data_IF_698997128162
#
_entry.id   IF_698997128162
#
_cell.length_a   1.000
_cell.length_b   1.000
_cell.length_c   1.000
_cell.angle_alpha   90.00
_cell.angle_beta   90.00
_cell.angle_gamma   90.00
#
_symmetry.space_group_name_H-M   'P 1'
#
loop_
_entity.id
_entity.type
_entity.pdbx_description
1 polymer ?
#
# COMPACT_ATOMS: atom_id res chain seq x y z
N UNK A 1 11.36 -15.79 -25.54
CA UNK A 1 11.65 -14.52 -24.62
C UNK A 1 10.72 -14.79 -23.37
N UNK A 2 11.40 -15.25 -22.09
CA UNK A 2 10.59 -15.44 -21.04
C UNK A 2 10.45 -13.90 -20.61
N UNK A 3 9.10 -13.34 -20.63
CA UNK A 3 8.80 -11.91 -20.46
C UNK A 3 8.84 -11.75 -19.09
N UNK A 4 9.79 -11.01 -19.05
CA UNK A 4 9.39 -10.56 -17.37
C UNK A 4 8.34 -9.45 -17.55
N UNK A 5 7.44 -9.89 -16.09
CA UNK A 5 6.16 -9.31 -16.42
C UNK A 5 6.63 -8.00 -15.21
N UNK A 6 5.45 -7.25 -15.86
CA UNK A 6 5.90 -5.32 -14.45
C UNK A 6 5.50 -6.07 -13.24
N UNK A 7 5.60 -7.33 -12.42
CA UNK A 7 5.09 -7.61 -11.19
C UNK A 7 6.51 -8.27 -10.62
N UNK A 8 8.03 -8.67 -12.01
CA UNK A 8 9.12 -9.06 -11.46
C UNK A 8 9.91 -8.36 -10.46
N UNK A 9 10.02 -6.74 -10.74
CA UNK A 9 11.00 -6.58 -9.43
C UNK A 9 9.97 -6.17 -8.24
N UNK A 10 8.88 -6.42 -8.04
CA UNK A 10 8.38 -6.54 -7.02
C UNK A 10 8.18 -8.06 -6.50
N UNK A 11 8.22 -8.91 -7.06
CA UNK A 11 8.34 -10.28 -6.71
C UNK A 11 9.72 -10.65 -6.23
N UNK A 12 11.19 -10.02 -6.89
CA UNK A 12 12.18 -10.12 -6.44
C UNK A 12 13.14 -9.00 -4.77
N UNK A 13 12.01 -8.01 -5.29
CA UNK A 13 12.16 -6.84 -3.59
C UNK A 13 12.01 -7.72 -2.75
N UNK A 14 10.19 -8.30 -2.89
CA UNK A 14 9.62 -8.97 -1.74
C UNK A 14 10.57 -9.97 -0.62
N UNK A 15 11.56 -10.60 -1.87
CA UNK A 15 12.63 -11.52 -1.15
C UNK A 15 13.61 -11.03 -0.28
N UNK A 16 13.52 -9.37 -0.08
CA UNK A 16 14.92 -8.67 0.44
C UNK A 16 13.96 -7.48 1.64
N UNK A 17 12.87 -8.02 2.26
CA UNK A 17 12.16 -7.13 2.83
C UNK A 17 12.12 -6.93 4.23
N UNK A 18 12.48 -8.41 4.61
CA UNK A 18 12.90 -8.90 6.10
C UNK A 18 14.37 -8.99 6.26
N UNK A 19 14.78 -8.99 7.54
CA UNK A 19 16.35 -9.34 7.94
C UNK A 19 16.36 -10.65 7.88
N UNK A 20 17.77 -11.42 8.34
CA UNK A 20 18.04 -12.62 8.52
C UNK A 20 17.20 -12.78 9.50
N UNK A 21 17.01 -12.10 10.88
CA UNK A 21 16.17 -12.12 11.82
C UNK A 21 14.46 -12.54 11.58
N UNK A 22 14.04 -12.00 10.25
CA UNK A 22 12.58 -12.17 9.97
C UNK A 22 12.12 -10.77 10.38
N UNK A 23 12.94 -9.55 10.92
CA UNK A 23 12.04 -7.85 10.91
C UNK A 23 11.96 -7.53 9.32
N UNK A 24 11.33 -6.48 9.47
CA UNK A 24 10.83 -5.87 8.26
C UNK A 24 11.81 -4.38 8.38
N UNK A 25 12.26 -4.87 7.08
CA UNK A 25 13.60 -4.03 7.11
C UNK A 25 12.48 -2.48 6.11
N UNK A 26 12.60 -1.51 6.76
CA UNK A 26 12.32 -0.13 6.23
C UNK A 26 12.38 0.44 4.71
N UNK A 27 13.34 0.47 4.57
CA UNK A 27 13.54 0.89 3.29
C UNK A 27 13.43 -0.14 1.90
N UNK A 28 13.44 -1.48 2.08
CA UNK A 28 12.90 -2.41 1.16
C UNK A 28 11.56 -3.15 1.01
N UNK A 29 11.21 -2.64 2.46
CA UNK A 29 9.50 -2.37 2.22
C UNK A 29 8.64 -1.20 1.26
N UNK A 30 9.21 -0.22 1.82
CA UNK A 30 9.16 0.89 1.03
C UNK A 30 9.19 0.98 -0.50
N UNK A 31 10.24 0.09 -0.76
CA UNK A 31 10.84 0.19 -2.05
C UNK A 31 9.85 -0.91 -2.76
N UNK A 32 9.44 -1.71 -2.49
CA UNK A 32 8.46 -2.85 -2.43
C UNK A 32 6.92 -1.90 -3.01
N UNK A 33 6.64 -1.69 -2.13
CA UNK A 33 5.69 -0.53 -2.09
C UNK A 33 5.71 0.35 -3.38
N UNK A 34 6.38 0.78 -3.84
CA UNK A 34 6.69 2.04 -5.21
C UNK A 34 6.70 1.12 -6.22
N UNK A 35 6.86 -0.08 -6.16
CA UNK A 35 6.62 -0.53 -7.71
C UNK A 35 5.39 -0.79 -8.19
N UNK A 36 4.32 -0.68 -7.29
CA UNK A 36 3.15 -0.58 -7.46
C UNK A 36 2.43 0.44 -7.90
N UNK A 37 3.07 1.77 -7.70
CA UNK A 37 2.87 2.84 -8.47
C UNK A 37 2.62 2.96 -9.74
N UNK A 38 3.38 2.32 -10.66
CA UNK A 38 3.45 2.35 -12.24
C UNK A 38 2.37 1.70 -12.57
N UNK A 39 1.96 0.54 -11.91
CA UNK A 39 0.93 -0.95 -12.11
C UNK A 39 -0.29 -0.08 -11.84
N UNK A 40 -0.08 0.68 -11.28
CA UNK A 40 -2.02 1.35 -11.06
C UNK A 40 -1.82 2.40 -12.15
N UNK A 41 -0.80 2.82 -12.64
CA UNK A 41 -1.05 3.92 -14.03
C UNK A 41 -1.23 3.24 -14.65
N UNK A 42 -1.08 2.04 -15.06
CA UNK A 42 -1.77 0.99 -16.63
C UNK A 42 -3.41 0.84 -16.08
N UNK A 43 -4.20 1.19 -15.22
CA UNK A 43 -5.49 1.19 -14.54
C UNK A 43 -6.52 2.20 -15.23
N UNK A 44 -5.31 3.28 -15.60
CA UNK A 44 -6.26 4.52 -15.87
C UNK A 44 -6.97 5.51 -14.58
N UNK A 45 -7.68 6.45 -15.06
CA UNK A 45 -8.05 7.68 -13.94
C UNK A 45 -8.73 6.78 -12.60
N UNK A 46 -9.52 5.73 -12.81
CA UNK A 46 -10.12 5.14 -11.96
C UNK A 46 -9.39 4.43 -10.33
N UNK A 47 -7.90 4.43 -10.56
CA UNK A 47 -6.96 3.97 -9.48
C UNK A 47 -6.19 5.37 -9.20
N UNK A 48 -6.18 6.92 -9.85
CA UNK A 48 -5.56 7.89 -9.66
C UNK A 48 -6.02 8.34 -7.83
N UNK A 49 -7.00 8.12 -7.36
CA UNK A 49 -7.02 8.38 -6.06
C UNK A 49 -6.21 7.56 -4.92
N UNK A 50 -6.41 5.87 -5.18
CA UNK A 50 -5.59 4.82 -4.81
C UNK A 50 -4.02 5.24 -5.16
N UNK A 51 -3.62 5.32 -6.00
CA UNK A 51 -2.37 5.68 -6.00
C UNK A 51 -2.00 7.03 -5.45
N UNK A 52 -2.75 8.44 -5.20
CA UNK A 52 -2.30 9.32 -4.47
C UNK A 52 -2.21 8.93 -3.12
N UNK A 53 -3.41 8.07 -2.38
CA UNK A 53 -3.11 7.64 -1.13
C UNK A 53 -2.09 6.56 -0.53
N UNK A 54 -1.86 5.83 -1.35
CA UNK A 54 -0.62 4.54 -1.49
C UNK A 54 0.75 5.64 -1.37
N UNK A 55 0.98 6.59 -2.47
CA UNK A 55 2.20 7.60 -2.89
C UNK A 55 2.18 8.05 -1.63
N UNK A 56 1.28 9.11 -0.97
CA UNK A 56 1.17 9.72 0.53
C UNK A 56 2.13 9.19 1.43
N UNK A 57 1.19 7.80 1.84
CA UNK A 57 1.82 7.12 3.22
C UNK A 57 3.12 6.19 2.82
N UNK A 58 3.25 5.90 1.59
CA UNK A 58 5.16 5.97 1.24
C UNK A 58 5.98 7.24 1.55
N UNK A 59 5.70 8.15 1.41
CA UNK A 59 6.55 9.24 1.33
C UNK A 59 6.59 9.76 2.71
N UNK A 60 5.20 9.99 3.76
CA UNK A 60 5.41 9.87 5.03
C UNK A 60 6.53 9.54 6.05
N UNK A 61 6.36 7.99 5.31
CA UNK A 61 7.27 6.87 5.89
C UNK A 61 8.41 7.10 5.11
N UNK A 62 8.73 7.34 4.46
CA UNK A 62 10.22 7.59 3.81
C UNK A 62 10.98 8.74 4.40
N UNK A 63 10.14 9.77 4.55
CA UNK A 63 10.61 11.26 5.50
C UNK A 63 11.11 10.59 6.71
N UNK A 64 10.25 10.32 7.72
CA UNK A 64 10.70 9.67 8.47
C UNK A 64 12.09 8.66 8.80
N UNK A 65 12.36 8.16 7.50
CA UNK A 65 13.12 7.44 8.06
C UNK A 65 14.61 7.94 7.57
N UNK A 66 14.33 9.26 7.13
CA UNK A 66 15.53 9.64 6.14
C UNK A 66 16.10 10.68 7.20
N UNK A 67 15.00 10.74 8.35
CA UNK A 67 15.52 11.53 9.85
C UNK A 67 16.52 10.81 10.59
N UNK A 68 16.59 9.64 10.75
CA UNK A 68 17.45 8.73 11.10
C UNK A 68 17.29 7.23 10.51
N UNK A 69 18.02 6.96 9.61
CA UNK A 69 18.28 5.75 8.98
C UNK A 69 18.49 4.28 9.57
N UNK A 70 19.35 4.73 10.73
CA UNK A 70 20.05 3.53 11.58
C UNK A 70 19.05 3.38 13.06
N UNK A 71 18.36 4.42 13.34
CA UNK A 71 17.24 4.33 13.83
C UNK A 71 15.97 3.85 13.23
N UNK A 72 15.65 3.53 12.27
CA UNK A 72 14.46 3.44 11.59
C UNK A 72 14.57 2.19 10.60
N UNK A 73 15.89 1.37 11.13
CA UNK A 73 16.20 0.74 9.91
C UNK A 73 15.06 -0.42 9.81
N UNK A 74 14.69 -0.86 11.35
CA UNK A 74 13.27 -1.27 11.63
C UNK A 74 12.00 -0.57 11.11
N UNK A 75 10.99 -1.20 10.11
CA UNK A 75 9.89 -0.48 10.36
C UNK A 75 8.83 -0.27 11.59
N UNK A 76 9.50 -1.21 12.33
CA UNK A 76 8.19 -0.99 13.38
C UNK A 76 8.94 -0.09 14.28
N UNK A 77 10.56 0.15 14.76
CA UNK A 77 10.78 1.09 15.23
C UNK A 77 9.85 2.32 15.20
N UNK A 78 9.58 2.74 14.21
CA UNK A 78 8.71 4.11 13.66
C UNK A 78 7.90 4.09 14.62
N UNK A 79 7.32 2.71 14.53
CA UNK A 79 5.92 2.32 15.23
C UNK A 79 5.92 2.67 16.87
N UNK A 80 6.74 1.96 17.66
CA UNK A 80 7.16 1.68 18.44
C UNK A 80 7.13 3.30 19.12
N UNK A 81 7.96 4.40 18.57
CA UNK A 81 8.60 5.28 19.33
C UNK A 81 7.03 6.64 18.93
N UNK A 82 6.30 6.16 18.49
CA UNK A 82 4.97 7.08 18.02
C UNK A 82 4.51 6.44 19.59
N UNK A 83 3.79 4.94 19.70
CA UNK A 83 3.27 4.66 20.30
C UNK A 83 3.88 4.97 22.10
N UNK A 84 5.10 4.78 21.90
CA UNK A 84 5.74 5.21 23.73
C UNK A 84 5.53 6.91 23.84
N UNK A 85 5.12 7.28 22.64
CA UNK A 85 5.02 9.08 22.58
C UNK A 85 4.20 9.61 23.00
N UNK A 86 2.89 8.28 22.73
CA UNK A 86 1.30 8.69 22.54
C UNK A 86 0.70 9.46 21.39
N UNK A 87 1.74 9.20 20.01
CA UNK A 87 1.58 10.07 18.93
C UNK A 87 0.63 9.61 17.97
N UNK A 88 0.69 8.48 17.88
CA UNK A 88 0.26 7.19 17.36
C UNK A 88 -0.80 7.54 15.99
N UNK A 89 -1.70 8.41 16.86
CA UNK A 89 -2.85 8.38 16.45
C UNK A 89 -3.37 10.04 16.17
N UNK A 90 -1.77 10.48 15.69
CA UNK A 90 -2.00 12.07 14.57
C UNK A 90 -2.24 11.79 13.72
N UNK A 91 -2.60 12.52 12.85
CA UNK A 91 -2.74 12.76 11.40
C UNK A 91 -1.56 12.65 10.44
N UNK A 92 -0.39 13.19 10.95
CA UNK A 92 0.81 13.05 10.44
C UNK A 92 1.84 11.82 10.89
N UNK A 93 0.89 10.94 11.55
CA UNK A 93 1.37 9.58 12.60
C UNK A 93 1.98 8.92 11.47
N UNK A 94 3.42 8.38 11.51
CA UNK A 94 3.79 7.33 10.77
C UNK A 94 3.73 5.14 11.27
N UNK A 95 2.44 5.50 12.24
CA UNK A 95 1.77 4.38 12.52
C UNK A 95 0.64 4.42 11.30
N UNK A 96 -0.29 5.55 11.90
CA UNK A 96 -1.68 5.96 10.83
C UNK A 96 -1.27 5.34 9.46
N UNK A 97 -0.17 5.84 8.72
CA UNK A 97 0.21 5.95 7.49
C UNK A 97 0.42 4.41 7.43
N UNK A 98 1.55 3.45 7.94
CA UNK A 98 1.88 2.59 7.87
C UNK A 98 0.38 1.25 7.48
N UNK A 99 -0.90 1.72 8.65
CA UNK A 99 -1.60 1.27 8.75
C UNK A 99 -2.53 1.52 6.97
N UNK A 100 -2.67 2.59 7.02
CA UNK A 100 -3.67 2.63 5.61
C UNK A 100 -2.94 2.25 4.43
N UNK A 101 -1.26 2.38 4.36
CA UNK A 101 -0.77 1.76 3.27
C UNK A 101 -0.91 0.39 3.64
N UNK A 102 -0.56 -0.74 4.70
CA UNK A 102 -1.32 -2.04 4.33
C UNK A 102 -2.45 -1.98 3.95
N UNK A 103 -3.97 -1.32 4.26
CA UNK A 103 -5.09 -1.73 3.81
C UNK A 103 -4.91 -1.76 2.22
N UNK A 104 -4.15 -1.17 1.83
CA UNK A 104 -4.24 -0.15 0.49
C UNK A 104 -4.00 -1.90 0.00
N UNK A 105 -2.69 -2.17 0.61
CA UNK A 105 -1.88 -3.39 0.00
C UNK A 105 -2.82 -4.89 -0.20
N UNK A 106 -3.94 -4.66 1.30
CA UNK A 106 -4.93 -5.86 1.47
C UNK A 106 -5.54 -5.79 0.17
N UNK A 107 -5.95 -4.49 -0.24
CA UNK A 107 -6.86 -4.29 -1.57
C UNK A 107 -6.27 -4.46 -2.53
N UNK A 108 -5.41 -4.20 -3.27
CA UNK A 108 -4.80 -4.84 -4.33
C UNK A 108 -4.38 -6.11 -4.51
N UNK A 109 -3.94 -6.80 -3.25
CA UNK A 109 -3.78 -8.27 -3.58
C UNK A 109 -5.37 -8.60 -3.63
N UNK A 110 -6.56 -8.78 -3.08
CA UNK A 110 -7.94 -8.82 -3.64
C UNK A 110 -8.36 -8.78 -4.89
N UNK A 111 -7.87 -6.88 -5.60
CA UNK A 111 -7.53 -6.88 -7.09
C UNK A 111 -7.18 -7.63 -7.54
N UNK A 112 -6.13 -8.00 -7.68
CA UNK A 112 -5.36 -9.21 -8.29
C UNK A 112 -5.91 -10.70 -8.34
N UNK A 113 -6.64 -10.20 -7.35
CA UNK A 113 -6.72 -11.82 -7.02
C UNK A 113 -8.59 -11.80 -7.85
N UNK A 114 -9.39 -11.17 -7.84
CA UNK A 114 -10.16 -10.76 -8.83
C UNK A 114 -10.08 -10.76 -10.17
N UNK A 115 -8.91 -10.22 -10.51
CA UNK A 115 -8.77 -9.71 -12.04
C UNK A 115 -8.23 -11.65 -12.67
N UNK A 116 -7.42 -12.52 -11.70
CA UNK A 116 -7.27 -13.40 -12.14
C UNK A 116 -7.83 -14.57 -12.46
N UNK A 117 -8.89 -14.46 -11.35
CA UNK A 117 -10.41 -15.42 -11.20
C UNK A 117 -11.26 -15.26 -12.29
N UNK A 118 -11.86 -14.08 -12.52
CA UNK A 118 -12.74 -13.47 -13.35
C UNK A 118 -12.41 -12.71 -14.39
N UNK A 119 -11.63 -13.08 -15.15
CA UNK A 119 -11.22 -12.80 -16.90
C UNK A 119 -12.13 -11.91 -17.48
N UNK A 120 -13.77 -12.12 -17.29
CA UNK A 120 -15.02 -11.65 -17.59
C UNK A 120 -14.94 -10.28 -16.85
N UNK A 121 -14.34 -10.51 -15.92
CA UNK A 121 -15.17 -8.85 -15.64
C UNK A 121 -14.36 -7.60 -15.59
N UNK A 122 -15.35 -6.41 -15.94
CA UNK A 122 -14.66 -5.16 -16.35
C UNK A 122 -13.55 -4.40 -14.46
N UNK A 123 -12.87 -3.76 -14.84
CA UNK A 123 -12.19 -3.79 -13.92
C UNK A 123 -13.06 -2.31 -12.54
N UNK A 124 -13.66 -2.05 -13.25
CA UNK A 124 -14.55 -1.60 -12.24
C UNK A 124 -15.46 -2.51 -11.12
N UNK A 125 -15.64 -3.60 -12.02
CA UNK A 125 -16.69 -4.56 -10.82
C UNK A 125 -15.44 -5.02 -9.84
N UNK A 126 -13.92 -5.57 -10.73
CA UNK A 126 -13.03 -5.96 -9.77
C UNK A 126 -12.74 -5.36 -8.33
N UNK A 127 -12.50 -3.85 -8.65
CA UNK A 127 -12.41 -2.90 -8.05
C UNK A 127 -13.33 -2.93 -6.85
N UNK A 128 -14.95 -3.09 -7.15
CA UNK A 128 -15.83 -2.18 -6.34
C UNK A 128 -16.21 -3.80 -5.16
N UNK A 129 -15.67 -4.91 -5.44
CA UNK A 129 -15.76 -5.98 -5.12
C UNK A 129 -14.63 -5.92 -3.99
N UNK A 130 -13.39 -6.02 -4.66
CA UNK A 130 -12.16 -5.84 -3.94
C UNK A 130 -12.30 -5.15 -2.60
N UNK A 131 -12.78 -3.84 -3.00
CA UNK A 131 -12.84 -2.69 -2.12
C UNK A 131 -14.32 -2.76 -0.82
N UNK A 132 -15.43 -3.34 -1.47
CA UNK A 132 -16.29 -4.48 -0.40
C UNK A 132 -15.83 -4.81 0.65
N UNK A 133 -14.80 -5.92 0.13
CA UNK A 133 -14.10 -7.00 1.08
C UNK A 133 -12.76 -6.44 1.85
N UNK A 134 -12.50 -5.48 1.46
CA UNK A 134 -10.99 -5.17 2.66
C UNK A 134 -10.87 -3.33 3.08
N UNK A 135 -11.50 -2.42 2.32
CA UNK A 135 -11.42 -1.18 2.25
C UNK A 135 -12.36 -0.34 3.15
N UNK A 136 -14.05 -0.93 2.42
CA UNK A 136 -15.35 0.00 2.64
C UNK A 136 -15.40 -0.19 4.22
N UNK A 137 -15.34 -1.28 4.97
CA UNK A 137 -15.24 -1.03 6.50
C UNK A 137 -14.67 -0.23 7.46
N UNK A 138 -13.49 0.57 6.78
CA UNK A 138 -12.25 1.39 7.20
C UNK A 138 -12.85 2.55 6.55
N UNK A 139 -13.55 2.98 5.68
CA UNK A 139 -14.18 4.27 5.12
C UNK A 139 -15.27 4.79 5.72
N UNK A 140 -15.17 6.07 6.14
CA UNK A 140 -16.44 6.86 6.34
C UNK A 140 -17.49 7.18 5.27
N UNK A 141 -18.63 7.20 5.81
CA UNK A 141 -19.43 7.57 3.99
C UNK A 141 -19.32 8.56 3.36
N UNK A 142 -18.73 9.30 3.42
CA UNK A 142 -17.76 10.94 2.69
C UNK A 142 -17.22 9.43 1.64
N UNK A 143 -15.82 9.28 2.03
CA UNK A 143 -14.78 8.42 1.56
C UNK A 143 -15.46 7.06 0.56
N UNK A 144 -16.13 6.75 1.25
CA UNK A 144 -17.01 5.65 0.41
C UNK A 144 -17.53 6.00 -0.53
N UNK A 145 -18.10 7.25 -0.79
CA UNK A 145 -18.61 7.73 -1.64
C UNK A 145 -17.99 7.89 -2.61
N UNK A 146 -17.32 8.59 -2.56
CA UNK A 146 -16.03 9.08 -3.21
C UNK A 146 -15.34 8.01 -4.13
N UNK A 147 -15.00 6.82 -3.33
CA UNK A 147 -14.48 5.46 -3.90
C UNK A 147 -15.38 5.13 -5.26
N UNK A 148 -16.73 4.72 -5.09
CA UNK A 148 -17.42 4.57 -5.72
C UNK A 148 -17.98 5.02 -6.73
N UNK A 149 -18.07 6.05 -7.02
CA UNK A 149 -17.88 7.10 -7.78
C UNK A 149 -16.58 7.10 -9.30
N UNK A 150 -15.49 7.14 -8.06
CA UNK A 150 -14.29 7.27 -9.44
C UNK A 150 -14.04 5.87 -9.79
N UNK A 151 -14.55 4.96 -9.64
CA UNK A 151 -14.66 3.70 -10.28
C UNK A 151 -15.48 2.73 -11.03
N UNK A 152 -16.75 3.93 -10.95
CA UNK A 152 -18.23 3.39 -11.59
C UNK A 152 -17.85 4.08 -13.06
#
# INVERSE_FOLDING_TARGET
>A
MEGTTVFTPSLEGMKLVKSENGEMLTKPFLDVCKLILPVLDKFGAAMALVKSDIGGNITRLETKYSTNPTKYNLLYSMVQEEVGAKTAKGSSSCTNGLLWLTRAMDFLVELFRNLLEHADWTMSQACLDSYGKTLKKWHGWLASSSFSVNVS
#
